data_IF_368303862514
#
_entry.id   IF_368303862514
#
_cell.length_a   1.000
_cell.length_b   1.000
_cell.length_c   1.000
_cell.angle_alpha   90.00
_cell.angle_beta   90.00
_cell.angle_gamma   90.00
#
_symmetry.space_group_name_H-M   'P 1'
#
loop_
_entity.id
_entity.type
_entity.pdbx_description
1 polymer ?
#
# COMPACT_ATOMS: atom_id res chain seq x y z
N UNK A 1 -22.45 62.54 -55.13
CA UNK A 1 -22.49 62.46 -53.93
C UNK A 1 -22.14 61.07 -53.28
N UNK A 2 -21.18 60.59 -53.17
CA UNK A 2 -20.92 58.92 -52.65
C UNK A 2 -20.26 58.83 -51.16
N UNK A 3 -21.21 58.34 -50.08
CA UNK A 3 -21.38 58.63 -49.22
C UNK A 3 -20.37 57.59 -48.29
N UNK A 4 -19.00 57.51 -47.57
CA UNK A 4 -18.01 56.89 -47.63
C UNK A 4 -18.87 55.71 -46.45
N UNK A 5 -18.45 54.19 -46.94
CA UNK A 5 -18.65 53.60 -45.78
C UNK A 5 -17.95 53.28 -44.70
N UNK A 6 -18.43 53.55 -43.36
CA UNK A 6 -17.96 53.36 -42.07
C UNK A 6 -17.80 52.01 -41.75
N UNK A 7 -16.02 51.74 -42.45
CA UNK A 7 -16.14 49.92 -41.93
C UNK A 7 -15.80 50.42 -40.47
N UNK A 8 -16.97 49.80 -39.59
CA UNK A 8 -16.62 49.38 -38.48
C UNK A 8 -15.54 48.39 -38.01
N UNK A 9 -14.53 49.27 -37.61
CA UNK A 9 -13.64 48.83 -36.40
C UNK A 9 -13.86 47.88 -35.18
N UNK A 10 -13.86 46.79 -35.81
CA UNK A 10 -14.15 46.14 -34.21
C UNK A 10 -12.89 46.33 -33.00
N UNK A 11 -13.25 46.50 -32.27
CA UNK A 11 -12.32 47.00 -30.96
C UNK A 11 -11.42 45.57 -31.07
N UNK A 12 -10.24 46.04 -31.45
CA UNK A 12 -9.20 45.26 -31.22
C UNK A 12 -8.57 44.75 -29.51
N UNK A 13 -9.09 45.68 -29.01
CA UNK A 13 -8.96 45.23 -27.35
C UNK A 13 -9.28 43.94 -26.26
N UNK A 14 -10.72 43.88 -26.79
CA UNK A 14 -11.73 42.79 -26.32
C UNK A 14 -10.66 41.55 -26.25
N UNK A 15 -10.27 41.55 -27.99
CA UNK A 15 -9.57 40.60 -28.49
C UNK A 15 -8.49 40.07 -28.04
N UNK A 16 -7.71 41.25 -27.28
CA UNK A 16 -6.21 41.38 -27.08
C UNK A 16 -6.56 40.59 -25.42
N UNK A 17 -7.10 41.40 -24.91
CA UNK A 17 -7.40 40.55 -23.44
C UNK A 17 -8.07 39.55 -23.31
N UNK A 18 -8.71 38.82 -23.84
CA UNK A 18 -9.37 37.55 -24.21
C UNK A 18 -8.25 36.44 -24.55
N UNK A 19 -6.99 36.42 -25.24
CA UNK A 19 -6.24 36.11 -25.52
C UNK A 19 -4.71 36.24 -23.98
N UNK A 20 -4.87 36.75 -23.61
CA UNK A 20 -4.50 36.85 -22.38
C UNK A 20 -5.07 35.83 -20.97
N UNK A 21 -6.04 36.06 -21.27
CA UNK A 21 -7.00 34.90 -20.07
C UNK A 21 -6.72 33.87 -20.27
N UNK A 22 -6.39 33.81 -21.84
CA UNK A 22 -6.26 31.92 -22.32
C UNK A 22 -5.07 31.40 -22.11
N UNK A 23 -4.10 32.65 -22.25
CA UNK A 23 -2.29 31.96 -22.22
C UNK A 23 -2.56 31.65 -20.54
N UNK A 24 -2.73 32.72 -19.98
CA UNK A 24 -2.91 32.37 -18.17
C UNK A 24 -3.55 31.36 -17.85
N UNK A 25 -5.12 31.04 -18.67
CA UNK A 25 -5.45 29.41 -18.13
C UNK A 25 -4.65 28.31 -18.45
N UNK A 26 -4.29 28.74 -19.86
CA UNK A 26 -3.04 27.44 -19.87
C UNK A 26 -2.08 27.45 -19.28
N UNK A 27 -1.45 28.41 -19.06
CA UNK A 27 0.03 28.15 -18.01
C UNK A 27 -0.38 27.90 -16.68
N UNK A 28 -1.82 28.11 -16.49
CA UNK A 28 -2.56 27.54 -14.74
C UNK A 28 -2.38 26.47 -14.82
N UNK A 29 -3.03 25.54 -15.96
CA UNK A 29 -3.16 24.21 -16.26
C UNK A 29 -1.77 23.39 -16.57
N UNK A 30 -1.07 23.83 -16.98
CA UNK A 30 0.10 23.46 -17.07
C UNK A 30 0.91 23.22 -16.11
N UNK A 31 1.04 24.21 -14.91
CA UNK A 31 1.34 24.28 -13.84
C UNK A 31 0.65 23.25 -12.86
N UNK A 32 -0.54 23.26 -12.98
CA UNK A 32 -1.51 22.07 -12.01
C UNK A 32 -0.86 20.57 -12.60
N UNK A 33 -0.44 20.21 -13.87
CA UNK A 33 0.12 18.78 -14.21
C UNK A 33 1.10 18.52 -13.75
N UNK A 34 1.72 20.13 -14.09
CA UNK A 34 3.64 19.50 -13.32
C UNK A 34 3.50 19.12 -11.87
N UNK A 35 2.85 20.25 -10.72
CA UNK A 35 2.41 19.59 -9.82
C UNK A 35 1.88 18.26 -8.98
N UNK A 36 0.82 17.99 -10.22
CA UNK A 36 0.45 16.73 -9.75
C UNK A 36 1.14 15.74 -10.26
N UNK A 37 1.73 15.33 -11.39
CA UNK A 37 3.26 14.38 -11.87
C UNK A 37 4.40 14.30 -10.73
N UNK A 38 4.74 15.64 -10.11
CA UNK A 38 5.76 15.72 -9.07
C UNK A 38 5.13 15.18 -7.66
N UNK A 39 3.85 15.71 -7.15
CA UNK A 39 3.27 14.78 -5.95
C UNK A 39 3.05 13.90 -6.63
N UNK A 40 2.91 12.66 -7.52
CA UNK A 40 2.54 11.37 -8.05
C UNK A 40 3.94 10.47 -7.74
N UNK A 41 4.48 11.23 -8.72
CA UNK A 41 6.32 10.80 -8.55
C UNK A 41 7.11 10.33 -7.07
N UNK A 42 6.93 11.43 -5.72
CA UNK A 42 6.89 11.59 -4.68
C UNK A 42 6.18 10.75 -4.02
N UNK A 43 4.93 10.20 -4.18
CA UNK A 43 3.91 9.00 -3.59
C UNK A 43 4.32 7.77 -3.82
N UNK A 44 5.32 7.76 -5.16
CA UNK A 44 5.41 6.27 -5.75
C UNK A 44 6.77 5.97 -4.84
N UNK A 45 7.94 7.07 -5.20
CA UNK A 45 8.83 6.44 -4.68
C UNK A 45 8.98 6.25 -3.26
N UNK A 46 8.00 7.32 -2.15
CA UNK A 46 7.60 6.85 -1.19
C UNK A 46 7.57 5.62 -0.60
N UNK A 47 6.41 5.14 -1.21
CA UNK A 47 5.48 4.13 -1.58
C UNK A 47 6.30 2.79 -1.69
N UNK A 48 7.62 2.90 -2.60
CA UNK A 48 8.77 1.83 -3.10
C UNK A 48 9.53 1.82 -1.75
N UNK A 49 9.85 3.19 -1.41
CA UNK A 49 10.73 2.96 -0.28
C UNK A 49 10.34 1.97 1.17
N UNK A 50 9.14 2.27 1.71
CA UNK A 50 8.37 2.05 2.43
C UNK A 50 7.79 0.61 2.38
N UNK A 51 7.47 -0.27 0.96
CA UNK A 51 7.50 -1.70 0.55
C UNK A 51 8.79 -2.38 0.91
N UNK A 52 9.87 -1.48 0.42
CA UNK A 52 11.49 -2.27 0.78
C UNK A 52 11.74 -1.93 2.35
N UNK A 53 11.50 -1.36 3.30
CA UNK A 53 11.42 -1.16 4.63
C UNK A 53 10.63 -2.21 5.23
N UNK A 54 9.84 -2.47 4.75
CA UNK A 54 8.60 -3.43 5.30
C UNK A 54 9.32 -4.93 5.35
N UNK A 55 9.39 -5.43 3.52
CA UNK A 55 10.81 -6.50 3.25
C UNK A 55 11.57 -7.07 4.35
N UNK A 56 12.10 -5.45 4.29
CA UNK A 56 13.55 -5.97 5.60
C UNK A 56 13.32 -6.28 6.85
N UNK A 57 12.08 -5.44 7.35
CA UNK A 57 11.92 -5.51 9.04
C UNK A 57 11.53 -6.95 8.61
N UNK A 58 10.46 -7.58 8.05
CA UNK A 58 9.78 -8.90 8.17
C UNK A 58 11.10 -9.91 8.24
N UNK A 59 11.59 -10.05 7.17
CA UNK A 59 12.98 -10.32 7.08
C UNK A 59 13.76 -10.43 8.04
N UNK A 60 14.43 -9.19 8.93
CA UNK A 60 15.03 -9.23 10.49
C UNK A 60 14.47 -10.47 11.43
N UNK A 61 13.10 -9.29 11.01
CA UNK A 61 12.20 -10.35 12.18
C UNK A 61 12.06 -11.94 12.50
N UNK A 62 11.98 -12.20 11.55
CA UNK A 62 12.03 -13.95 10.91
C UNK A 62 12.96 -14.49 11.03
N UNK A 63 14.43 -14.09 10.76
CA UNK A 63 15.96 -14.53 10.84
C UNK A 63 15.89 -14.42 12.65
N UNK A 64 15.49 -13.08 13.28
CA UNK A 64 15.36 -13.13 15.24
C UNK A 64 14.81 -14.32 15.23
N UNK A 65 13.38 -14.54 15.01
CA UNK A 65 12.88 -15.64 15.70
C UNK A 65 13.11 -16.71 15.33
N UNK A 66 13.95 -16.91 14.11
CA UNK A 66 14.75 -18.70 14.06
C UNK A 66 15.68 -18.50 14.98
N UNK A 67 16.64 -17.77 14.63
CA UNK A 67 17.75 -17.50 15.59
C UNK A 67 17.27 -17.89 17.02
N UNK A 68 16.49 -16.97 17.92
CA UNK A 68 16.13 -17.16 19.31
C UNK A 68 15.83 -18.26 19.48
N UNK A 69 16.41 -19.49 20.36
CA UNK A 69 15.72 -20.81 20.66
C UNK A 69 14.70 -20.47 21.74
N UNK A 70 13.85 -21.17 21.15
CA UNK A 70 12.46 -21.33 22.43
C UNK A 70 12.55 -22.07 23.45
N UNK A 71 12.55 -21.31 24.28
CA UNK A 71 12.45 -21.58 26.09
C UNK A 71 11.39 -23.21 25.66
N UNK A 72 12.05 -23.95 26.70
CA UNK A 72 11.66 -25.42 26.56
C UNK A 72 10.20 -25.33 26.66
N UNK A 73 9.43 -26.06 25.81
CA UNK A 73 7.98 -26.09 26.16
C UNK A 73 6.93 -25.33 25.03
N UNK A 74 8.10 -23.93 24.54
CA UNK A 74 7.22 -22.91 23.96
C UNK A 74 7.23 -23.24 21.88
N UNK A 75 7.85 -24.75 21.95
CA UNK A 75 8.20 -24.71 20.62
C UNK A 75 6.76 -25.14 19.28
N UNK A 76 5.94 -25.46 20.04
CA UNK A 76 4.31 -25.82 19.55
C UNK A 76 3.61 -24.28 19.14
N UNK A 77 4.91 -23.31 19.83
CA UNK A 77 3.96 -21.96 19.75
C UNK A 77 4.27 -21.72 17.74
N UNK A 78 5.52 -22.09 17.51
CA UNK A 78 5.72 -21.66 16.52
C UNK A 78 4.73 -22.29 15.31
N UNK A 79 4.62 -23.47 15.52
CA UNK A 79 3.44 -24.33 14.67
C UNK A 79 2.36 -23.62 14.36
N UNK A 80 2.13 -23.20 15.74
CA UNK A 80 0.82 -23.01 15.58
C UNK A 80 0.44 -21.60 14.91
N UNK A 81 1.14 -20.80 14.74
CA UNK A 81 1.43 -19.80 14.33
C UNK A 81 1.47 -19.55 12.95
N UNK A 82 1.81 -20.62 12.26
CA UNK A 82 1.83 -20.94 10.71
C UNK A 82 0.55 -21.83 10.72
N UNK A 83 -0.02 -22.28 11.45
CA UNK A 83 -1.54 -22.78 11.44
C UNK A 83 -2.96 -21.92 10.99
N UNK A 84 -3.92 -21.72 10.27
CA UNK A 84 -4.28 -20.59 9.88
C UNK A 84 -6.00 -21.81 10.84
N UNK A 85 -6.48 -20.93 12.24
CA UNK A 85 -7.38 -21.76 12.59
C UNK A 85 -8.58 -21.16 12.24
N UNK A 86 -8.99 -20.36 11.89
CA UNK A 86 -10.59 -19.56 11.12
C UNK A 86 -11.31 -20.89 10.62
N UNK A 87 -12.45 -21.14 11.18
CA UNK A 87 -12.68 -22.05 10.51
C UNK A 87 -13.68 -21.92 9.17
N UNK A 88 -13.30 -20.47 8.35
CA UNK A 88 -13.90 -19.97 7.34
C UNK A 88 -13.13 -20.06 6.74
N UNK A 89 -11.75 -19.63 6.39
CA UNK A 89 -10.49 -19.57 5.94
C UNK A 89 -10.07 -20.98 4.97
N UNK A 90 -11.48 -22.16 5.41
CA UNK A 90 -10.39 -23.71 4.90
C UNK A 90 -10.85 -23.88 3.48
N UNK A 91 -10.31 -23.16 2.62
CA UNK A 91 -10.15 -23.24 1.25
C UNK A 91 -8.56 -24.68 0.92
N UNK A 92 -9.29 -25.47 1.27
CA UNK A 92 -7.93 -27.07 1.17
C UNK A 92 -9.09 -27.68 0.66
N UNK A 93 -8.05 -28.49 -0.24
CA UNK A 93 -8.44 -29.96 -1.15
C UNK A 93 -8.80 -31.21 -0.13
N UNK A 94 -8.29 -30.87 0.80
CA UNK A 94 -7.83 -32.00 2.03
C UNK A 94 -8.14 -31.56 3.40
N UNK A 95 -8.92 -32.54 3.99
CA UNK A 95 -9.70 -32.28 5.55
C UNK A 95 -8.08 -31.98 6.62
N UNK A 96 -8.08 -31.16 7.00
CA UNK A 96 -7.05 -30.90 7.82
C UNK A 96 -7.38 -30.90 9.38
N UNK A 97 -8.90 -31.24 10.01
CA UNK A 97 -9.51 -30.32 10.90
C UNK A 97 -9.18 -31.18 12.16
N UNK A 98 -8.51 -32.54 12.10
CA UNK A 98 -8.60 -33.08 12.62
C UNK A 98 -6.73 -32.98 13.10
N UNK A 99 -6.27 -32.69 12.28
CA UNK A 99 -4.53 -31.92 12.81
C UNK A 99 -4.52 -30.15 13.52
N UNK A 100 -5.46 -29.75 12.54
CA UNK A 100 -5.90 -28.45 13.37
C UNK A 100 -6.02 -28.49 14.66
N UNK A 101 -6.77 -29.62 15.09
CA UNK A 101 -7.68 -29.84 16.73
C UNK A 101 -6.54 -30.35 17.74
N UNK A 102 -5.56 -30.93 16.94
CA UNK A 102 -4.48 -31.24 18.02
C UNK A 102 -3.17 -30.39 17.66
N UNK A 103 -3.23 -29.81 16.97
CA UNK A 103 -1.97 -28.25 16.91
C UNK A 103 -2.73 -27.57 18.02
N UNK A 104 -3.83 -27.34 18.39
CA UNK A 104 -4.77 -26.24 18.95
C UNK A 104 -4.31 -26.92 20.42
N UNK A 105 -4.68 -28.12 21.00
CA UNK A 105 -5.01 -28.35 22.10
C UNK A 105 -3.26 -28.33 22.57
N UNK A 106 -2.17 -29.05 22.10
CA UNK A 106 -1.01 -28.49 22.42
C UNK A 106 -0.52 -27.19 22.75
N UNK A 107 -1.05 -26.11 22.01
CA UNK A 107 -0.76 -24.42 21.99
C UNK A 107 -1.66 -24.41 23.36
N UNK A 108 -3.14 -24.89 23.72
CA UNK A 108 -3.59 -24.49 24.62
C UNK A 108 -3.11 -25.26 26.56
N UNK A 109 -2.54 -26.54 25.63
CA UNK A 109 -2.69 -27.29 27.27
C UNK A 109 -1.06 -28.15 26.52
N UNK A 110 0.55 -27.21 27.01
CA UNK A 110 1.81 -27.57 26.62
C UNK A 110 1.65 -29.06 27.80
N UNK A 111 2.58 -29.73 26.89
CA UNK A 111 2.81 -31.23 27.74
C UNK A 111 3.44 -30.82 28.63
N UNK A 112 3.03 -31.28 29.93
CA UNK A 112 4.16 -31.59 31.00
C UNK A 112 5.40 -32.25 30.86
N UNK A 113 6.53 -31.30 30.97
CA UNK A 113 7.56 -31.86 30.98
C UNK A 113 8.13 -32.64 32.34
N UNK A 114 7.49 -33.76 32.52
CA UNK A 114 7.54 -34.42 33.74
C UNK A 114 9.11 -35.15 33.88
N UNK A 115 9.80 -34.07 34.61
CA UNK A 115 10.79 -35.31 34.85
C UNK A 115 10.94 -36.09 35.89
N UNK A 116 11.35 -37.26 34.46
CA UNK A 116 11.71 -38.71 35.29
C UNK A 116 12.68 -38.41 35.96
N UNK A 117 12.83 -38.52 37.43
CA UNK A 117 14.33 -38.82 38.21
C UNK A 117 15.36 -39.47 38.06
#
# INVERSE_FOLDING_TARGET
MTSRHTVHSRPFRPDAEEEEKKAELKATAKKELEEWYARYHEQIEKAKLANREVSKNAEKEWVHERDSPAPKGQEWEAIAKLCDFNPKAARNSKDVSRMRSIILQLKQSPPQTNKTP
#
